data_IF_955973834439
#
_entry.id   IF_955973834439
#
_cell.length_a   1.000
_cell.length_b   1.000
_cell.length_c   1.000
_cell.angle_alpha   90.00
_cell.angle_beta   90.00
_cell.angle_gamma   90.00
#
_symmetry.space_group_name_H-M   'P 1'
#
loop_
_entity.id
_entity.type
_entity.pdbx_description
1 polymer ?
#
# COMPACT_ATOMS: atom_id res chain seq x y z
N UNK A 1 -7.73 20.35 -2.85
CA UNK A 1 -6.59 20.85 -2.11
C UNK A 1 -5.72 19.11 -2.45
N UNK A 2 -4.04 19.90 -2.75
CA UNK A 2 -3.77 18.88 -3.39
C UNK A 2 -3.17 17.65 -2.70
N UNK A 3 -3.36 16.26 -3.00
CA UNK A 3 -3.32 14.72 -2.48
C UNK A 3 -1.47 14.79 -2.61
N UNK A 4 -0.96 14.88 -1.34
CA UNK A 4 0.42 15.46 -0.90
C UNK A 4 0.77 13.92 -0.59
N UNK A 5 0.76 12.69 -1.46
CA UNK A 5 1.03 11.32 -1.37
C UNK A 5 2.58 11.49 -1.70
N UNK A 6 3.50 11.22 -0.65
CA UNK A 6 4.98 11.07 -0.94
C UNK A 6 5.68 12.79 -0.56
N UNK A 7 6.21 13.07 -0.13
CA UNK A 7 6.85 14.63 0.00
C UNK A 7 8.03 14.38 -1.37
N UNK A 8 7.92 15.46 -2.24
CA UNK A 8 8.94 15.04 -3.74
C UNK A 8 10.31 14.69 -2.85
N UNK A 9 11.00 15.08 -1.90
CA UNK A 9 12.40 14.38 -1.38
C UNK A 9 12.22 13.13 -1.48
N UNK A 10 11.19 12.20 -0.40
CA UNK A 10 11.08 10.85 -0.36
C UNK A 10 10.75 10.27 -2.02
N UNK A 11 10.17 10.81 -2.68
CA UNK A 11 10.26 10.69 -3.57
C UNK A 11 11.82 9.75 -4.52
N UNK A 12 12.31 11.48 -4.50
CA UNK A 12 13.64 11.23 -5.20
C UNK A 12 14.27 10.59 -4.15
N UNK A 13 14.27 10.20 -2.79
CA UNK A 13 15.43 9.54 -2.33
C UNK A 13 15.07 8.04 -3.03
N UNK A 14 13.96 7.79 -2.95
CA UNK A 14 13.69 6.39 -3.65
C UNK A 14 13.75 6.13 -5.36
N UNK A 15 13.94 7.25 -5.87
CA UNK A 15 14.90 7.00 -7.42
C UNK A 15 16.32 6.48 -7.35
N UNK A 16 16.99 7.81 -6.20
CA UNK A 16 18.06 7.47 -6.17
C UNK A 16 19.05 6.39 -5.60
N UNK A 17 17.43 5.32 -4.60
CA UNK A 17 18.41 4.34 -4.56
C UNK A 17 17.80 3.19 -5.33
N UNK A 18 16.93 3.34 -6.17
CA UNK A 18 16.63 2.24 -7.60
C UNK A 18 17.61 2.82 -8.48
N UNK A 19 18.07 4.18 -8.71
CA UNK A 19 19.10 3.77 -9.74
C UNK A 19 20.65 3.32 -8.87
N UNK A 20 21.03 3.61 -7.89
CA UNK A 20 22.00 3.01 -7.02
C UNK A 20 21.76 1.59 -7.38
N UNK A 21 20.57 1.06 -7.07
CA UNK A 21 21.10 -0.39 -7.22
C UNK A 21 20.83 -1.05 -8.45
N UNK A 22 20.51 -0.12 -9.99
CA UNK A 22 20.41 -0.42 -11.11
C UNK A 22 21.97 -0.31 -11.32
N UNK A 23 22.52 0.71 -10.98
CA UNK A 23 24.35 0.72 -11.60
C UNK A 23 25.45 -0.73 -10.78
N UNK A 24 25.10 -0.59 -9.74
CA UNK A 24 25.23 -1.96 -9.17
C UNK A 24 24.75 -3.54 -9.62
N UNK A 25 23.87 -3.60 -10.73
CA UNK A 25 23.67 -4.95 -11.65
C UNK A 25 24.07 -4.75 -12.63
N UNK A 26 24.54 -3.58 -13.13
CA UNK A 26 25.40 -3.08 -14.41
C UNK A 26 26.76 -3.92 -14.15
N UNK A 27 26.91 -2.99 -12.77
CA UNK A 27 29.08 -3.34 -12.55
C UNK A 27 28.64 -5.12 -12.29
N UNK A 28 27.78 -5.40 -11.88
CA UNK A 28 28.14 -6.74 -11.34
C UNK A 28 27.85 -7.44 -12.78
N UNK A 29 27.21 -7.08 -14.06
CA UNK A 29 27.03 -7.59 -14.89
C UNK A 29 28.71 -7.89 -15.90
N UNK A 30 28.75 -6.72 -15.73
CA UNK A 30 30.76 -6.33 -16.59
C UNK A 30 31.04 -7.31 -16.02
N UNK A 31 31.13 -8.00 -14.67
CA UNK A 31 32.01 -9.39 -14.29
C UNK A 31 32.10 -10.48 -14.38
N UNK A 32 30.88 -10.78 -15.16
CA UNK A 32 30.29 -12.65 -15.26
C UNK A 32 30.71 -13.07 -16.59
N UNK A 33 31.43 -12.45 -17.41
CA UNK A 33 31.66 -12.87 -18.67
C UNK A 33 33.49 -13.56 -18.48
N UNK A 34 33.25 -14.48 -17.82
CA UNK A 34 34.61 -15.82 -17.99
C UNK A 34 33.98 -16.89 -17.14
N UNK A 35 33.81 -17.99 -17.60
CA UNK A 35 33.46 -19.38 -17.43
C UNK A 35 32.22 -19.92 -17.42
N UNK A 36 32.30 -20.56 -18.28
CA UNK A 36 30.90 -21.78 -18.53
C UNK A 36 31.88 -22.93 -18.40
N UNK A 37 31.75 -23.90 -17.37
CA UNK A 37 30.98 -25.44 -17.94
C UNK A 37 30.24 -25.79 -16.73
N UNK A 38 29.31 -27.42 -17.27
CA UNK A 38 28.52 -27.72 -16.44
C UNK A 38 28.68 -29.26 -16.49
N UNK A 39 27.90 -30.02 -16.54
CA UNK A 39 26.95 -30.36 -15.23
C UNK A 39 27.93 -31.83 -14.72
N UNK A 40 26.68 -32.74 -13.98
CA UNK A 40 25.48 -33.02 -13.81
C UNK A 40 24.71 -34.00 -12.14
N UNK A 41 23.41 -33.34 -12.07
CA UNK A 41 23.03 -34.59 -11.15
C UNK A 41 23.01 -34.99 -9.54
N UNK A 42 21.66 -34.92 -8.96
CA UNK A 42 20.93 -36.14 -8.17
C UNK A 42 19.89 -35.06 -7.10
N UNK A 43 18.76 -35.70 -7.74
CA UNK A 43 16.89 -35.12 -6.61
C UNK A 43 17.69 -36.48 -5.83
N UNK A 44 17.13 -36.40 -4.39
CA UNK A 44 15.51 -36.84 -4.33
C UNK A 44 14.83 -35.86 -3.13
N UNK A 45 13.18 -35.91 -3.29
CA UNK A 45 12.40 -36.16 -2.27
C UNK A 45 12.05 -36.07 -1.09
N UNK A 46 11.37 -34.70 -0.70
CA UNK A 46 10.17 -34.90 -0.23
C UNK A 46 9.93 -35.37 1.68
N UNK A 47 9.91 -34.24 2.48
CA UNK A 47 8.74 -34.43 3.48
C UNK A 47 8.69 -33.71 3.62
N UNK A 48 7.16 -33.78 4.54
CA UNK A 48 5.83 -32.74 4.61
C UNK A 48 5.97 -31.82 6.22
N UNK A 49 5.80 -31.27 6.87
CA UNK A 49 4.80 -31.02 8.14
C UNK A 49 5.05 -29.42 8.61
N UNK A 50 3.62 -28.75 7.89
CA UNK A 50 2.96 -28.46 8.57
C UNK A 50 3.13 -27.92 9.93
N UNK A 51 3.27 -26.64 9.94
CA UNK A 51 2.73 -25.68 10.92
C UNK A 51 2.81 -23.94 10.79
N UNK A 52 1.15 -23.74 10.19
CA UNK A 52 0.44 -23.26 11.00
C UNK A 52 0.05 -21.70 10.77
N UNK A 53 -0.53 -21.33 9.92
CA UNK A 53 -1.31 -19.99 9.66
C UNK A 53 -1.79 -20.21 10.51
N UNK A 54 -1.88 -19.15 11.66
CA UNK A 54 -3.23 -18.61 12.52
C UNK A 54 -3.75 -17.46 11.68
N UNK A 55 -4.85 -17.97 10.91
CA UNK A 55 -6.44 -17.91 10.68
C UNK A 55 -6.96 -17.00 11.70
N UNK A 56 -6.55 -15.83 11.30
CA UNK A 56 -7.10 -14.47 12.69
C UNK A 56 -8.86 -15.07 12.39
N UNK A 57 -9.52 -15.58 13.11
CA UNK A 57 -10.74 -15.77 13.14
C UNK A 57 -11.10 -14.32 13.37
N UNK A 58 -12.20 -14.17 12.72
CA UNK A 58 -12.84 -12.34 12.94
C UNK A 58 -13.86 -12.98 14.09
N UNK A 59 -13.31 -12.08 15.28
CA UNK A 59 -13.99 -11.94 15.99
C UNK A 59 -15.43 -11.42 15.91
N UNK A 60 -16.92 -12.00 16.14
CA UNK A 60 -18.03 -11.40 16.07
C UNK A 60 -18.60 -10.06 17.11
N UNK A 61 -17.37 -9.14 16.61
CA UNK A 61 -17.69 -8.02 17.55
C UNK A 61 -18.85 -7.50 17.23
N UNK A 62 -19.87 -6.34 18.61
CA UNK A 62 -20.79 -6.06 18.07
C UNK A 62 -20.21 -4.45 17.51
N UNK A 63 -21.11 -3.55 16.37
CA UNK A 63 -20.91 -2.66 15.87
C UNK A 63 -21.46 -1.89 16.75
N UNK A 64 -20.07 -0.47 17.39
CA UNK A 64 -20.12 0.38 17.33
C UNK A 64 -21.41 1.24 16.58
N UNK A 65 -22.59 1.75 17.22
CA UNK A 65 -23.55 2.21 16.81
C UNK A 65 -23.15 4.20 16.69
N UNK A 66 -22.25 4.19 15.57
CA UNK A 66 -21.82 5.65 16.30
C UNK A 66 -23.20 6.72 15.20
N UNK A 67 -23.93 7.52 15.99
CA UNK A 67 -25.12 7.95 15.70
C UNK A 67 -24.54 8.87 14.54
N UNK A 68 -24.19 9.70 14.56
CA UNK A 68 -23.85 11.01 13.14
C UNK A 68 -22.31 11.23 13.31
N UNK A 69 -21.84 10.83 12.27
CA UNK A 69 -20.17 10.93 11.90
C UNK A 69 -19.95 12.07 11.75
N UNK A 70 -20.74 13.36 11.73
CA UNK A 70 -20.47 14.39 11.20
C UNK A 70 -20.20 14.99 13.12
N UNK A 71 -20.84 14.53 14.55
CA UNK A 71 -20.78 14.93 15.08
C UNK A 71 -19.18 14.95 15.57
N UNK A 72 -18.78 15.87 16.70
CA UNK A 72 -17.45 16.88 16.78
C UNK A 72 -17.18 15.49 17.56
N UNK A 73 -17.75 15.04 18.52
CA UNK A 73 -17.38 13.56 19.70
C UNK A 73 -16.42 12.74 18.64
N UNK A 74 -17.37 12.20 17.60
CA UNK A 74 -17.37 11.40 16.87
C UNK A 74 -16.18 11.59 15.80
N UNK A 75 -15.70 12.61 15.68
CA UNK A 75 -14.79 13.01 14.91
C UNK A 75 -13.68 13.23 15.71
N UNK A 76 -13.69 13.79 16.98
CA UNK A 76 -12.32 13.25 17.83
C UNK A 76 -12.46 11.91 18.16
N UNK A 77 -13.32 10.89 17.93
CA UNK A 77 -12.86 9.42 18.17
C UNK A 77 -12.50 9.14 16.99
N UNK A 78 -12.63 9.16 16.21
CA UNK A 78 -11.60 8.63 14.72
C UNK A 78 -10.07 9.43 15.02
N UNK A 79 -10.40 10.74 15.26
CA UNK A 79 -8.58 11.38 14.92
C UNK A 79 -7.54 10.69 16.50
N UNK A 80 -8.50 10.30 17.40
CA UNK A 80 -8.05 9.61 19.00
C UNK A 80 -7.62 8.04 18.39
N UNK A 81 -8.24 7.63 17.45
CA UNK A 81 -8.25 5.93 16.71
C UNK A 81 -7.34 6.20 15.88
N UNK A 82 -6.78 7.28 14.85
CA UNK A 82 -6.03 7.02 13.80
C UNK A 82 -4.46 7.30 14.79
N UNK A 83 -4.85 8.39 15.53
CA UNK A 83 -3.37 8.54 16.45
C UNK A 83 -2.54 7.28 17.25
N UNK A 84 -3.86 6.39 17.27
CA UNK A 84 -3.16 5.05 17.88
C UNK A 84 -2.73 4.17 16.92
N UNK A 85 -3.55 3.97 15.91
CA UNK A 85 -2.91 3.23 14.40
C UNK A 85 -1.86 4.02 14.04
N UNK A 86 -1.09 5.59 13.90
CA UNK A 86 -0.55 5.92 13.40
C UNK A 86 1.27 5.23 14.25
N UNK A 87 0.87 5.14 15.94
CA UNK A 87 1.79 4.60 16.71
C UNK A 87 2.07 3.21 16.35
N UNK A 88 1.52 2.53 16.04
CA UNK A 88 1.42 0.98 15.72
C UNK A 88 1.60 1.16 14.46
N UNK A 89 1.42 2.20 12.85
CA UNK A 89 1.70 1.94 11.65
C UNK A 89 3.16 2.91 11.47
N UNK A 90 3.74 3.51 12.43
CA UNK A 90 5.26 4.01 11.60
C UNK A 90 5.66 3.41 12.09
N UNK A 91 6.09 2.09 12.26
CA UNK A 91 7.69 1.45 12.48
C UNK A 91 7.40 0.97 10.64
N UNK A 92 6.29 0.22 9.94
CA UNK A 92 6.34 -0.02 8.83
C UNK A 92 5.65 0.84 7.37
N UNK A 93 5.02 1.99 7.90
CA UNK A 93 4.49 3.07 7.45
C UNK A 93 4.31 4.30 6.88
N UNK A 94 4.45 5.72 6.20
CA UNK A 94 4.54 7.05 6.50
C UNK A 94 3.30 7.16 6.78
N UNK A 95 1.77 6.36 6.14
CA UNK A 95 0.92 6.51 5.95
C UNK A 95 -0.07 6.26 7.25
N UNK A 96 -1.13 6.65 7.55
CA UNK A 96 -2.08 6.11 8.58
C UNK A 96 -3.20 5.33 7.99
N UNK A 97 -3.10 4.19 7.32
CA UNK A 97 -4.25 3.37 6.76
C UNK A 97 -5.12 2.47 7.35
N UNK A 98 -6.45 3.42 7.64
CA UNK A 98 -7.53 2.49 8.18
C UNK A 98 -8.66 2.14 7.46
N UNK A 99 -8.61 0.48 7.57
CA UNK A 99 -10.03 -0.16 6.60
C UNK A 99 -11.44 0.50 6.70
N UNK A 100 -12.50 -0.03 6.07
CA UNK A 100 -13.86 0.37 5.79
C UNK A 100 -14.22 0.05 7.41
N UNK A 101 -14.19 -1.11 7.88
CA UNK A 101 -14.19 -1.44 9.42
C UNK A 101 -13.01 -1.96 9.54
N UNK A 102 -13.14 -0.76 10.82
CA UNK A 102 -11.90 -1.32 11.43
C UNK A 102 -12.07 -1.86 13.14
N UNK A 103 -11.71 -2.71 13.44
CA UNK A 103 -11.63 -3.49 14.46
C UNK A 103 -11.05 -3.14 15.54
N UNK A 104 -11.56 -2.71 16.57
CA UNK A 104 -10.82 -1.52 17.74
C UNK A 104 -10.28 -3.03 18.84
N UNK A 105 -9.28 -2.82 19.11
CA UNK A 105 -8.64 -4.48 19.43
C UNK A 105 -9.33 -3.87 21.35
N UNK A 106 -9.93 -5.05 22.03
CA UNK A 106 -10.24 -5.34 23.24
C UNK A 106 -8.97 -5.10 24.17
N UNK A 107 -7.75 -4.23 24.80
CA UNK A 107 -7.02 -4.22 25.20
C UNK A 107 -6.69 -2.45 25.56
N UNK A 108 -6.02 -1.75 26.57
CA UNK A 108 -5.31 -0.53 26.19
C UNK A 108 -4.15 -0.40 25.23
N UNK A 109 -4.33 0.63 24.82
CA UNK A 109 -4.15 2.31 25.32
C UNK A 109 -5.85 2.79 24.69
N UNK A 110 -6.88 1.67 23.84
CA UNK A 110 -8.20 1.88 23.12
C UNK A 110 -8.71 2.40 23.85
N UNK A 111 -9.52 3.44 23.31
CA UNK A 111 -11.21 3.95 24.38
C UNK A 111 -11.99 2.92 24.90
N UNK A 112 -11.87 2.18 26.00
CA UNK A 112 -13.29 1.76 26.80
C UNK A 112 -14.56 1.60 26.10
N UNK A 113 -15.30 2.92 25.53
CA UNK A 113 -16.67 2.61 25.11
C UNK A 113 -16.43 2.25 23.84
N UNK A 114 -15.35 2.03 22.91
CA UNK A 114 -15.27 1.34 21.69
C UNK A 114 -14.16 0.08 21.64
N UNK A 115 -13.76 0.00 22.73
CA UNK A 115 -12.95 -1.74 22.50
C UNK A 115 -13.66 -2.66 22.51
N UNK A 116 -12.80 -3.37 21.69
CA UNK A 116 -13.91 -4.98 21.04
C UNK A 116 -15.51 -4.84 20.29
N UNK A 117 -15.23 -3.36 19.82
CA UNK A 117 -16.05 -3.11 18.41
C UNK A 117 -15.46 -2.43 17.76
N UNK A 118 -16.34 -2.99 16.33
CA UNK A 118 -16.16 -2.67 14.91
C UNK A 118 -16.84 -0.90 14.67
N UNK A 119 -15.53 -0.26 14.40
CA UNK A 119 -16.03 1.24 13.78
C UNK A 119 -15.98 0.92 12.29
N UNK A 120 -16.96 1.74 12.33
CA UNK A 120 -17.56 2.39 10.61
C UNK A 120 -16.48 3.52 10.30
N UNK A 121 -15.29 3.58 9.36
CA UNK A 121 -14.54 4.70 9.21
C UNK A 121 -15.19 4.95 7.59
N UNK A 122 -15.69 4.46 6.81
CA UNK A 122 -16.45 4.88 5.58
C UNK A 122 -17.50 5.92 6.04
N UNK A 123 -18.13 5.94 7.22
CA UNK A 123 -19.11 6.98 7.60
C UNK A 123 -18.38 7.87 7.66
N UNK A 124 -16.85 8.44 8.26
CA UNK A 124 -16.29 9.10 8.60
C UNK A 124 -15.70 9.79 7.29
N UNK A 125 -15.61 8.91 6.24
CA UNK A 125 -15.18 9.35 4.41
C UNK A 125 -15.98 10.15 3.96
N UNK A 126 -17.17 9.44 4.29
CA UNK A 126 -18.16 9.97 3.54
C UNK A 126 -18.82 11.08 4.10
N UNK A 127 -18.48 11.53 5.38
CA UNK A 127 -18.88 12.71 6.11
C UNK A 127 -17.84 14.06 5.55
N UNK A 128 -16.55 13.09 5.13
CA UNK A 128 -15.50 14.54 4.76
C UNK A 128 -15.83 14.87 2.91
N UNK A 129 -16.83 13.75 2.48
CA UNK A 129 -17.15 14.10 0.76
C UNK A 129 -17.68 14.97 1.39
N UNK A 130 -18.81 15.14 2.27
CA UNK A 130 -19.92 16.02 2.27
C UNK A 130 -19.52 17.25 3.40
N UNK A 131 -18.61 17.17 3.62
CA UNK A 131 -18.22 18.46 4.11
C UNK A 131 -18.43 18.98 5.65
N UNK A 132 -19.09 17.84 6.34
CA UNK A 132 -19.05 17.42 7.56
C UNK A 132 -18.06 17.40 8.87
N UNK A 133 -17.14 17.34 7.94
CA UNK A 133 -15.53 17.47 8.94
C UNK A 133 -14.77 18.22 9.55
N UNK A 134 -14.89 18.51 10.80
CA UNK A 134 -14.52 19.79 11.08
C UNK A 134 -13.45 20.37 10.74
N UNK A 135 -12.61 21.49 10.06
CA UNK A 135 -11.70 21.32 9.46
C UNK A 135 -10.22 21.76 10.61
N UNK A 136 -10.23 21.81 12.15
CA UNK A 136 -9.81 21.38 12.77
C UNK A 136 -9.29 20.00 13.17
N UNK A 137 -9.77 19.26 12.72
CA UNK A 137 -10.13 17.64 13.01
C UNK A 137 -9.21 17.28 11.83
N UNK A 138 -9.65 17.58 10.73
CA UNK A 138 -9.47 17.09 9.38
C UNK A 138 -7.82 17.99 9.26
N UNK A 139 -7.33 18.86 9.59
CA UNK A 139 -5.87 19.12 9.54
C UNK A 139 -5.15 18.22 10.73
N UNK A 140 -5.84 17.88 11.94
CA UNK A 140 -4.88 17.16 12.39
C UNK A 140 -4.40 15.61 12.07
N UNK A 141 -6.10 15.24 11.59
CA UNK A 141 -5.71 13.94 10.67
C UNK A 141 -4.78 14.22 9.57
N UNK A 142 -4.81 15.20 8.72
CA UNK A 142 -3.99 15.05 7.61
C UNK A 142 -1.92 15.49 7.85
N UNK A 143 -2.28 15.79 9.09
CA UNK A 143 -0.26 15.75 10.15
C UNK A 143 -0.47 14.28 10.26
N UNK A 144 -1.03 13.70 10.55
CA UNK A 144 -0.78 11.69 10.74
C UNK A 144 -0.64 11.33 8.99
N UNK A 145 -1.01 12.29 8.49
CA UNK A 145 -1.24 11.61 7.00
C UNK A 145 -2.29 10.57 6.93
N UNK A 146 -3.55 10.73 7.10
CA UNK A 146 -4.55 10.11 7.35
C UNK A 146 -5.00 9.85 5.86
N UNK A 147 -5.00 9.12 5.32
CA UNK A 147 -5.44 7.96 4.29
C UNK A 147 -7.27 8.28 3.58
N UNK A 148 -7.94 9.48 3.79
CA UNK A 148 -9.30 9.29 3.11
C UNK A 148 -9.74 8.85 2.30
N UNK A 149 -8.95 8.21 1.34
CA UNK A 149 -9.55 7.22 0.19
C UNK A 149 -8.19 6.09 -0.11
N UNK A 150 -8.83 5.16 0.06
CA UNK A 150 -7.64 3.82 0.62
C UNK A 150 -7.88 3.57 -1.12
N UNK A 151 -8.50 3.22 -1.85
CA UNK A 151 -8.63 3.04 -3.21
C UNK A 151 -7.55 3.65 -3.82
N UNK A 152 -8.02 5.19 -4.33
CA UNK A 152 -6.81 6.15 -4.45
C UNK A 152 -5.36 6.08 -4.37
N UNK A 153 -5.44 5.66 -2.60
CA UNK A 153 -3.86 5.91 -2.37
C UNK A 153 -2.91 4.41 -2.83
N UNK A 154 -4.00 3.34 -2.62
CA UNK A 154 -3.48 1.93 -2.96
C UNK A 154 -2.96 2.63 -4.63
N UNK A 155 -4.06 2.66 -5.49
CA UNK A 155 -3.89 2.78 -7.10
C UNK A 155 -2.66 3.99 -6.88
N UNK A 156 -2.80 4.96 -6.31
CA UNK A 156 -1.08 5.59 -6.31
C UNK A 156 -0.11 4.74 -6.27
N UNK A 157 -0.05 4.38 -5.19
CA UNK A 157 1.07 3.17 -4.48
C UNK A 157 1.41 2.51 -5.54
N UNK A 158 0.53 1.63 -6.36
CA UNK A 158 0.70 0.67 -7.23
C UNK A 158 1.49 0.99 -8.98
N UNK A 159 0.72 2.59 -9.04
CA UNK A 159 2.16 3.23 -10.15
C UNK A 159 2.99 3.35 -9.57
N UNK A 160 3.27 3.87 -8.65
CA UNK A 160 5.00 4.03 -7.79
C UNK A 160 5.55 2.88 -8.02
N UNK A 161 4.60 1.59 -7.81
CA UNK A 161 5.56 0.49 -7.95
C UNK A 161 5.97 0.47 -9.91
N UNK A 162 4.98 0.53 -10.44
CA UNK A 162 5.62 0.60 -12.52
C UNK A 162 6.30 1.30 -12.33
N UNK A 163 6.50 2.89 -11.73
CA UNK A 163 7.54 3.91 -12.23
C UNK A 163 9.00 3.74 -11.50
N UNK A 164 9.36 2.56 -10.54
CA UNK A 164 10.25 2.35 -10.01
C UNK A 164 11.01 0.76 -10.79
N UNK A 165 9.91 -0.10 -11.36
CA UNK A 165 9.90 -1.07 -12.26
C UNK A 165 10.72 -0.72 -14.00
N UNK A 166 10.01 0.82 -14.09
CA UNK A 166 10.39 1.29 -15.35
C UNK A 166 12.17 1.78 -15.22
N UNK A 167 12.47 2.37 -14.06
CA UNK A 167 13.69 2.68 -13.93
C UNK A 167 14.84 1.17 -13.71
N UNK A 168 14.42 0.59 -12.58
CA UNK A 168 14.62 -0.55 -12.43
C UNK A 168 15.18 -1.53 -13.96
N UNK A 169 14.19 -1.58 -14.65
CA UNK A 169 14.49 -2.48 -15.92
C UNK A 169 14.38 -1.96 -17.15
N UNK A 170 14.24 -0.41 -17.29
CA UNK A 170 14.32 0.44 -18.47
C UNK A 170 13.17 0.53 -19.04
N UNK A 171 12.01 -0.55 -19.07
CA UNK A 171 10.80 -0.57 -19.58
C UNK A 171 10.00 -0.78 -18.77
N UNK A 172 8.68 -0.83 -19.25
CA UNK A 172 7.13 -1.35 -18.55
C UNK A 172 6.56 -2.46 -19.06
N UNK A 173 7.19 -3.07 -19.39
CA UNK A 173 6.92 -4.75 -19.75
C UNK A 173 6.93 -5.88 -18.76
N UNK A 174 6.19 -5.41 -17.35
CA UNK A 174 6.21 -6.43 -16.08
C UNK A 174 5.94 -7.86 -16.03
N UNK A 175 6.54 -8.71 -16.28
CA UNK A 175 6.10 -10.21 -16.67
C UNK A 175 4.80 -10.39 -15.66
N UNK A 176 3.84 -11.54 -15.64
CA UNK A 176 2.64 -11.46 -14.88
C UNK A 176 2.77 -12.22 -13.16
N UNK A 177 4.04 -12.74 -13.40
CA UNK A 177 4.56 -13.52 -12.02
C UNK A 177 5.42 -12.54 -11.46
N UNK A 178 5.95 -11.12 -11.92
CA UNK A 178 6.37 -10.68 -11.20
C UNK A 178 6.04 -9.88 -9.45
N UNK A 179 6.55 -10.35 -8.73
CA UNK A 179 6.11 -9.94 -7.41
C UNK A 179 7.11 -9.10 -6.77
N UNK A 180 7.00 -8.28 -6.02
CA UNK A 180 8.06 -6.90 -4.91
C UNK A 180 8.46 -8.22 -3.85
N UNK A 181 9.86 -8.36 -4.05
CA UNK A 181 10.40 -9.47 -2.88
C UNK A 181 10.11 -8.32 -1.82
N UNK A 182 10.50 -9.06 -0.34
CA UNK A 182 10.10 -8.79 0.65
C UNK A 182 11.37 -7.84 1.48
N UNK A 183 11.38 -6.73 1.91
CA UNK A 183 12.53 -6.15 2.56
C UNK A 183 13.71 -5.56 1.08
N UNK A 184 13.00 -5.32 -0.15
CA UNK A 184 13.55 -4.52 -0.99
C UNK A 184 13.14 -3.03 -0.98
N UNK A 185 14.70 -2.82 -0.28
CA UNK A 185 14.84 -1.23 -0.04
C UNK A 185 14.66 -0.63 -1.38
N UNK A 186 14.25 -1.02 -2.56
CA UNK A 186 14.09 0.09 -3.66
C UNK A 186 12.52 0.50 -3.65
N UNK A 187 11.86 -0.23 -3.13
CA UNK A 187 10.21 -0.38 -2.88
C UNK A 187 9.81 -0.08 -1.68
N UNK A 188 8.87 0.78 -1.31
CA UNK A 188 8.14 1.38 0.24
C UNK A 188 7.44 0.15 0.17
N UNK A 189 7.91 -0.52 1.56
CA UNK A 189 7.14 -1.22 2.55
C UNK A 189 5.65 -1.51 2.24
N UNK A 190 5.03 -0.65 1.58
CA UNK A 190 3.50 -0.90 1.74
C UNK A 190 3.55 -2.16 0.48
N UNK A 191 4.31 -1.49 -0.74
CA UNK A 191 4.56 -2.75 -1.94
C UNK A 191 5.44 -4.07 -1.67
N UNK A 192 5.76 -4.57 -0.73
CA UNK A 192 6.20 -5.59 -0.51
C UNK A 192 5.57 -6.69 -0.34
N UNK A 193 5.77 -8.24 -1.36
CA UNK A 193 5.34 -8.80 -1.58
C UNK A 193 3.79 -8.51 -2.49
N UNK A 194 3.94 -7.50 -2.91
CA UNK A 194 2.44 -7.45 -3.66
C UNK A 194 2.97 -8.01 -5.17
N UNK A 195 2.15 -8.78 -5.52
CA UNK A 195 2.07 -8.74 -7.47
C UNK A 195 1.56 -7.76 -8.30
N UNK A 196 3.20 -6.93 -8.36
CA UNK A 196 2.76 -5.90 -9.81
C UNK A 196 2.12 -6.48 -10.73
N UNK A 197 2.88 -7.41 -11.61
CA UNK A 197 2.54 -7.92 -12.48
C UNK A 197 1.37 -8.46 -12.83
N UNK A 198 0.62 -8.96 -11.75
CA UNK A 198 -0.67 -9.54 -11.99
C UNK A 198 -1.96 -8.03 -11.52
N UNK A 199 -1.59 -7.14 -11.39
CA UNK A 199 -2.20 -6.17 -11.09
C UNK A 199 -2.24 -5.00 -12.41
N UNK A 200 -0.92 -4.97 -13.05
CA UNK A 200 -1.08 -3.92 -14.06
C UNK A 200 -2.05 -5.14 -15.16
N UNK A 201 -2.04 -6.34 -15.32
CA UNK A 201 -2.41 -7.34 -16.43
C UNK A 201 -4.02 -6.99 -16.26
N UNK A 202 -4.42 -7.49 -14.66
CA UNK A 202 -6.08 -6.61 -14.50
C UNK A 202 -6.27 -5.69 -15.16
N UNK A 203 -5.49 -4.77 -14.89
CA UNK A 203 -5.68 -3.34 -14.92
C UNK A 203 -5.69 -2.80 -16.76
N UNK A 204 -4.91 -3.90 -17.23
CA UNK A 204 -4.96 -3.42 -18.85
C UNK A 204 -5.91 -3.63 -19.14
N UNK A 205 -6.64 -5.54 -18.54
CA UNK A 205 -8.15 -5.88 -19.09
C UNK A 205 -9.23 -4.74 -18.57
N UNK A 206 -9.21 -4.17 -17.96
CA UNK A 206 -9.96 -3.56 -17.52
C UNK A 206 -10.21 -2.32 -17.86
N UNK A 207 -8.96 -1.71 -19.06
CA UNK A 207 -8.30 0.24 -19.66
C UNK A 207 -10.16 0.44 -19.99
N UNK A 208 -10.74 -0.10 -20.25
CA UNK A 208 -12.06 0.08 -21.10
C UNK A 208 -12.57 1.09 -20.02
N UNK A 209 -12.94 0.33 -18.58
CA UNK A 209 -13.61 1.23 -17.30
C UNK A 209 -12.62 1.95 -16.61
N UNK A 210 -11.95 2.01 -17.01
CA UNK A 210 -11.22 2.98 -16.19
C UNK A 210 -10.99 4.31 -16.88
N UNK A 211 -11.59 5.37 -15.47
CA UNK A 211 -11.75 6.86 -15.71
C UNK A 211 -10.23 7.26 -16.51
N UNK A 212 -10.68 7.87 -17.70
CA UNK A 212 -9.32 8.80 -18.30
C UNK A 212 -8.61 9.23 -17.76
N UNK A 213 -8.70 9.70 -16.61
CA UNK A 213 -7.51 10.66 -15.77
C UNK A 213 -6.46 9.26 -15.51
N UNK A 214 -6.96 8.17 -15.04
CA UNK A 214 -6.10 6.91 -14.90
C UNK A 214 -5.41 6.29 -15.95
N UNK A 215 -6.41 6.31 -16.99
CA UNK A 215 -5.74 5.87 -18.40
C UNK A 215 -4.29 6.82 -18.58
N UNK A 216 -4.19 8.35 -18.57
CA UNK A 216 -3.34 9.11 -18.72
C UNK A 216 -2.02 8.64 -17.96
N UNK A 217 -2.48 8.66 -16.41
CA UNK A 217 -1.32 8.58 -15.83
C UNK A 217 -0.54 6.92 -16.30
N UNK A 218 -0.96 6.11 -16.68
CA UNK A 218 -0.41 4.77 -16.97
C UNK A 218 0.41 4.93 -18.66
N UNK A 219 -0.15 5.88 -19.62
CA UNK A 219 0.55 6.21 -20.46
C UNK A 219 1.54 6.80 -20.06
N UNK A 220 1.65 7.80 -19.04
CA UNK A 220 2.65 8.74 -18.81
C UNK A 220 3.92 8.35 -18.12
N UNK A 221 3.62 6.56 -17.05
CA UNK A 221 4.57 5.49 -16.94
C UNK A 221 5.11 5.11 -18.38
N UNK A 222 4.60 4.32 -19.29
CA UNK A 222 4.90 4.68 -20.25
C UNK A 222 4.22 2.88 -20.81
N UNK A 223 3.22 2.49 -20.03
CA UNK A 223 2.25 1.49 -20.41
C UNK A 223 1.53 1.62 -21.73
N UNK A 224 2.28 0.50 -22.49
CA UNK A 224 1.72 0.72 -24.26
C UNK A 224 0.70 -0.57 -24.20
N UNK A 225 -0.83 0.19 -24.13
CA UNK A 225 -1.79 -0.51 -24.74
C UNK A 225 -1.83 -1.17 -25.79
N UNK A 226 -2.13 -2.93 -25.71
CA UNK A 226 -2.27 -3.69 -27.03
C UNK A 226 -4.04 -4.00 -27.01
N UNK A 227 -4.20 -2.60 -28.53
CA UNK A 227 -5.50 -3.07 -28.90
C UNK A 227 -5.33 -4.66 -29.18
#
# INVERSE_FOLDING_TARGET
>A
MAEKLMSPSDIERMFEVAINKFERLLEGKSKTVRSEKSPPAVVPRKERSTSSNSILSKPTAGKASLGSYGSYNNQLLLLTLARLVRREQSHYSKYTTMPAAFFVPNREPWPAHVRGTSVNINGFRAAKKKDKIHPKIENKLNDLNFVWDLNQHKWQMNLWGLRIYKVCHGDVDVPLSFVVQNKDDTYPNELWSFALGQWLAKTKAAVHDLPEGKKRALAEVGVQWVE
#
